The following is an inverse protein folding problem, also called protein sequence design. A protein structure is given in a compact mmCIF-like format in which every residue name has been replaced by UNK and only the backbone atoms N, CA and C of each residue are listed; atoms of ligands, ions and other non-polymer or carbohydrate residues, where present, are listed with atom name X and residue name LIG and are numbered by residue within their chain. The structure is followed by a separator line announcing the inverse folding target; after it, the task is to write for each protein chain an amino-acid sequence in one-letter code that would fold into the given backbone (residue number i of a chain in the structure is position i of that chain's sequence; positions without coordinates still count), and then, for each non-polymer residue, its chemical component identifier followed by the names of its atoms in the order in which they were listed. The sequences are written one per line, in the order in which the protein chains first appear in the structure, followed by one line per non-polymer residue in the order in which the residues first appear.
data_IF_040419804275
#
_entry.id   IF_040419804275
#
_cell.length_a   1.000
_cell.length_b   1.000
_cell.length_c   1.000
_cell.angle_alpha   90.00
_cell.angle_beta   90.00
_cell.angle_gamma   90.00
#
_symmetry.space_group_name_H-M   'P 1'
#
loop_
_entity.id
_entity.type
_entity.pdbx_description
1 polymer ?
#
# COMPACT_ATOMS: atom_id res chain seq x y z
N UNK A 1 7.96 -3.41 -3.62
CA UNK A 1 8.49 -2.75 -2.46
C UNK A 1 7.10 -2.82 -0.81
N UNK A 2 7.54 -3.33 0.37
CA UNK A 2 6.32 -3.05 1.03
C UNK A 2 6.54 -1.86 2.36
N UNK A 3 6.12 -0.95 2.61
CA UNK A 3 6.10 0.23 3.24
C UNK A 3 6.31 -0.40 4.80
N UNK A 4 6.57 -0.13 5.84
CA UNK A 4 6.24 -0.39 7.32
C UNK A 4 6.96 0.51 8.26
N UNK A 5 5.41 1.01 8.91
CA UNK A 5 5.60 2.06 9.65
C UNK A 5 5.93 1.30 11.00
N UNK A 6 6.45 2.10 12.04
CA UNK A 6 6.40 1.61 13.53
C UNK A 6 6.84 3.21 14.26
N UNK A 7 5.52 2.66 15.05
CA UNK A 7 5.08 3.97 15.81
C UNK A 7 5.31 3.74 17.24
N UNK A 8 6.74 3.51 18.19
CA UNK A 8 6.50 3.79 19.24
C UNK A 8 7.35 4.84 20.44
N UNK A 9 7.16 5.50 21.17
CA UNK A 9 7.92 6.61 21.98
C UNK A 9 9.60 5.71 22.50
N UNK A 10 9.43 4.72 22.26
CA UNK A 10 10.92 4.37 22.86
C UNK A 10 11.35 3.86 21.63
N UNK A 11 12.67 4.82 21.56
CA UNK A 11 13.38 4.63 20.30
C UNK A 11 14.37 2.82 20.27
N UNK A 12 14.35 2.63 21.59
CA UNK A 12 14.80 1.27 21.80
C UNK A 12 13.91 -0.18 21.27
N UNK A 13 12.54 -0.01 21.80
CA UNK A 13 12.02 -0.96 20.93
C UNK A 13 11.63 -0.90 19.18
N UNK A 14 11.61 0.74 18.89
CA UNK A 14 11.49 0.54 17.22
C UNK A 14 12.67 0.14 16.88
N UNK A 15 13.92 0.27 17.39
CA UNK A 15 15.20 -0.59 17.10
C UNK A 15 14.73 -2.19 16.69
N UNK A 16 14.54 -2.67 18.24
CA UNK A 16 14.32 -4.20 18.25
C UNK A 16 13.07 -4.87 17.45
N UNK A 17 11.88 -3.87 16.64
CA UNK A 17 11.32 -4.26 16.33
C UNK A 17 11.45 -4.35 15.14
N UNK A 18 11.93 -3.12 14.19
CA UNK A 18 12.84 -3.31 13.28
C UNK A 18 13.81 -4.40 13.04
N UNK A 19 14.23 -4.42 13.86
CA UNK A 19 15.70 -5.66 13.82
C UNK A 19 14.86 -6.94 13.50
N UNK A 20 13.86 -7.23 13.85
CA UNK A 20 12.93 -8.25 13.62
C UNK A 20 12.21 -8.36 12.33
N UNK A 21 11.56 -7.49 11.73
CA UNK A 21 11.08 -7.21 10.72
C UNK A 21 11.74 -7.35 9.62
N UNK A 22 12.91 -6.47 9.63
CA UNK A 22 14.08 -6.89 8.52
C UNK A 22 14.94 -8.11 8.28
N UNK A 23 14.87 -9.29 9.16
CA UNK A 23 15.16 -10.49 9.16
C UNK A 23 14.04 -10.85 8.55
N UNK A 24 13.16 -10.94 8.72
CA UNK A 24 12.05 -12.22 8.04
C UNK A 24 11.91 -11.09 6.56
N UNK A 25 12.01 -9.75 6.74
CA UNK A 25 11.34 -9.66 4.95
C UNK A 25 12.54 -9.79 4.22
N UNK A 26 14.47 -9.94 5.31
CA UNK A 26 15.10 -10.01 3.68
C UNK A 26 14.93 -10.63 2.64
N UNK A 27 14.00 -11.83 2.75
CA UNK A 27 13.55 -12.84 2.00
C UNK A 27 12.09 -12.17 0.87
N UNK A 28 11.94 -11.18 1.06
CA UNK A 28 10.56 -10.52 -0.15
C UNK A 28 11.74 -9.26 -1.01
N UNK A 29 12.97 -9.47 -0.47
CA UNK A 29 13.10 -7.97 -1.17
C UNK A 29 12.67 -6.80 -1.30
N UNK A 30 13.49 -5.28 -1.12
CA UNK A 30 12.45 -4.11 -0.93
C UNK A 30 11.35 -3.76 0.18
N UNK A 31 11.95 -3.74 1.47
CA UNK A 31 10.64 -3.08 2.29
C UNK A 31 11.74 -1.79 2.71
N UNK A 32 10.51 -0.55 2.92
CA UNK A 32 11.25 0.51 3.57
C UNK A 32 10.43 0.90 4.85
N UNK A 33 11.01 1.71 5.69
CA UNK A 33 10.50 2.09 6.88
C UNK A 33 10.91 3.53 7.23
N UNK A 34 9.15 3.68 7.87
CA UNK A 34 9.44 4.96 8.38
C UNK A 34 8.95 5.00 10.26
N UNK A 35 9.60 6.10 10.76
CA UNK A 35 9.77 5.90 12.17
C UNK A 35 8.83 7.25 12.89
N UNK A 36 7.85 6.57 13.64
CA UNK A 36 7.09 7.64 14.33
C UNK A 36 7.28 7.66 15.92
N UNK A 37 7.62 8.78 16.22
CA UNK A 37 7.84 8.74 18.06
C UNK A 37 7.05 8.82 18.51
N UNK A 38 5.37 9.25 17.88
CA UNK A 38 3.85 9.33 18.84
C UNK A 38 2.90 8.81 17.74
N UNK A 39 1.79 8.99 18.24
CA UNK A 39 0.08 8.85 17.98
C UNK A 39 0.41 10.40 16.70
N UNK A 40 0.48 11.23 17.26
CA UNK A 40 0.70 12.80 16.73
C UNK A 40 1.51 12.99 14.99
N UNK A 41 2.52 12.10 15.26
CA UNK A 41 3.47 12.13 13.78
C UNK A 41 2.70 11.02 12.93
N UNK A 42 1.88 10.30 13.10
CA UNK A 42 1.28 9.73 12.60
C UNK A 42 0.17 10.19 12.11
N UNK A 43 -0.67 10.84 12.57
CA UNK A 43 -1.70 11.80 12.35
C UNK A 43 -1.45 13.43 11.29
N UNK A 44 -0.06 13.85 12.08
CA UNK A 44 0.62 14.94 10.90
C UNK A 44 0.76 14.06 10.19
N UNK A 45 0.98 12.94 9.51
CA UNK A 45 1.96 12.69 8.55
C UNK A 45 0.83 12.54 7.06
N UNK A 46 -0.70 12.02 8.23
CA UNK A 46 -1.70 11.51 7.04
C UNK A 46 -2.45 12.99 6.53
N UNK A 47 -2.46 14.10 7.50
CA UNK A 47 -2.87 15.36 7.32
C UNK A 47 -2.42 15.96 6.02
N UNK A 48 -1.02 15.82 5.89
CA UNK A 48 0.00 16.04 5.18
C UNK A 48 -0.24 15.35 3.92
N UNK A 49 -0.89 14.42 3.34
CA UNK A 49 -1.02 13.42 2.55
C UNK A 49 0.59 13.01 2.27
N UNK A 50 1.26 12.68 3.46
CA UNK A 50 3.02 12.07 3.47
C UNK A 50 2.56 10.52 4.01
N UNK A 51 1.78 10.27 3.96
CA UNK A 51 1.82 8.93 5.02
C UNK A 51 1.74 7.78 4.16
N UNK A 52 2.82 7.01 4.28
CA UNK A 52 2.80 5.54 2.69
C UNK A 52 3.20 4.62 3.67
N UNK A 53 2.29 4.04 4.55
CA UNK A 53 2.73 2.82 5.07
C UNK A 53 1.83 1.69 4.42
N UNK A 54 2.05 0.28 4.01
CA UNK A 54 0.98 -0.98 4.17
C UNK A 54 0.81 -1.76 5.02
N UNK A 55 1.93 -1.51 6.16
CA UNK A 55 1.69 -2.04 7.64
C UNK A 55 2.21 -0.79 9.02
N UNK A 56 1.11 -0.57 9.60
CA UNK A 56 1.57 -0.04 10.90
C UNK A 56 1.61 -0.87 11.94
N UNK A 57 3.12 -1.09 12.69
CA UNK A 57 3.32 -1.66 14.01
C UNK A 57 3.11 -0.50 14.99
N UNK A 58 2.14 -0.15 15.92
CA UNK A 58 1.52 0.87 16.78
C UNK A 58 1.64 0.17 17.99
N UNK A 59 2.38 1.22 18.84
CA UNK A 59 1.97 1.29 20.14
C UNK A 59 0.81 1.70 20.76
N UNK A 60 0.22 0.86 21.43
CA UNK A 60 -0.98 1.85 22.39
C UNK A 60 -0.59 2.81 23.22
N UNK A 61 0.60 2.39 24.30
CA UNK A 61 0.65 3.27 25.39
C UNK A 61 1.74 4.16 25.13
N UNK A 62 1.44 5.31 24.24
CA UNK A 62 2.48 6.54 23.91
C UNK A 62 1.47 7.79 24.69
N UNK A 63 2.86 8.64 24.73
CA UNK A 63 2.57 9.83 25.84
C UNK A 63 1.25 10.92 24.81
N UNK A 64 1.06 11.80 25.20
CA UNK A 64 -0.28 12.84 24.40
C UNK A 64 -1.17 12.08 23.54
N UNK A 65 -0.98 11.16 22.71
CA UNK A 65 -1.98 10.70 21.48
C UNK A 65 -1.48 9.03 21.38
N UNK A 66 -2.48 8.28 22.32
CA UNK A 66 -2.26 7.11 22.51
C UNK A 66 -2.27 6.50 21.06
N UNK A 67 -2.06 4.89 20.80
CA UNK A 67 -2.19 4.05 19.64
C UNK A 67 -3.64 3.84 19.78
N UNK A 68 -4.71 3.80 20.28
CA UNK A 68 -6.16 3.48 20.03
C UNK A 68 -6.51 5.06 19.34
N UNK A 69 -6.24 5.73 19.82
CA UNK A 69 -6.68 7.09 19.21
C UNK A 69 -6.36 7.29 17.82
N UNK A 70 -5.20 6.65 17.85
CA UNK A 70 -4.24 7.12 16.15
C UNK A 70 -4.88 5.61 15.46
N UNK A 71 -5.25 4.89 15.39
CA UNK A 71 -5.65 3.70 15.10
C UNK A 71 -7.40 4.11 14.45
N UNK A 72 -7.85 4.64 15.35
CA UNK A 72 -9.51 5.21 15.31
C UNK A 72 -9.36 6.49 14.19
N UNK A 73 -8.76 7.82 13.97
CA UNK A 73 -8.09 8.55 13.74
C UNK A 73 -7.83 7.81 11.93
N UNK A 74 -7.26 7.18 11.89
CA UNK A 74 -6.62 6.45 10.75
C UNK A 74 -8.19 5.61 9.99
N UNK A 75 -9.41 5.03 10.88
CA UNK A 75 -9.99 4.36 9.82
C UNK A 75 -11.15 5.72 9.29
N UNK A 76 -11.28 6.81 10.67
CA UNK A 76 -11.96 7.74 10.44
C UNK A 76 -11.71 8.43 9.16
N UNK A 77 -10.43 8.43 8.83
CA UNK A 77 -9.86 8.85 7.46
C UNK A 77 -9.59 7.98 6.47
N UNK A 78 -10.32 6.41 6.92
CA UNK A 78 -10.35 6.10 5.38
C UNK A 78 -8.73 5.24 5.16
N UNK A 79 -8.21 5.27 6.10
CA UNK A 79 -6.71 5.33 5.19
C UNK A 79 -6.29 4.05 5.24
N UNK A 80 -5.95 3.02 3.79
CA UNK A 80 -5.57 1.90 3.59
C UNK A 80 -4.37 1.28 3.96
N UNK A 81 -4.30 1.04 5.51
CA UNK A 81 -3.11 0.53 6.29
C UNK A 81 -4.23 -0.56 7.42
N UNK A 82 -2.87 -1.70 6.79
CA UNK A 82 -2.71 -2.96 7.88
C UNK A 82 -2.45 -2.59 9.63
N UNK A 83 -2.79 -2.46 10.48
CA UNK A 83 -2.52 -2.35 11.92
C UNK A 83 -1.87 -3.94 12.70
N UNK A 84 -0.86 -3.87 13.39
CA UNK A 84 -0.42 -4.74 13.91
C UNK A 84 0.10 -3.68 15.30
N UNK A 85 -1.38 -4.01 16.77
CA UNK A 85 -0.62 -3.46 17.70
C UNK A 85 0.68 -4.24 18.35
N UNK A 86 1.37 -3.42 19.25
CA UNK A 86 2.43 -4.15 19.70
C UNK A 86 2.44 -3.19 21.18
N UNK A 87 2.15 -3.85 22.36
CA UNK A 87 2.16 -3.09 23.28
C UNK A 87 2.57 -3.19 25.03
N UNK A 88 2.51 -3.04 25.91
CA UNK A 88 2.64 -4.58 26.98
C UNK A 88 1.50 -4.16 27.77
N UNK A 89 0.08 -3.85 27.50
CA UNK A 89 -0.84 -3.95 28.31
C UNK A 89 -1.87 -5.36 27.52
N UNK A 90 -2.21 -5.83 28.33
CA UNK A 90 -3.32 -7.39 27.71
C UNK A 90 -5.05 -6.22 27.94
N UNK A 91 -5.31 -5.29 28.35
CA UNK A 91 -6.39 -4.89 28.65
C UNK A 91 -7.58 -4.24 27.43
N UNK A 92 -6.30 -4.01 26.08
CA UNK A 92 -6.84 -3.40 24.66
C UNK A 92 -6.99 -4.53 23.93
N UNK A 93 -6.97 -5.64 24.11
CA UNK A 93 -7.45 -6.29 23.24
C UNK A 93 -8.26 -6.71 22.40
N UNK A 94 -9.35 -6.40 23.24
CA UNK A 94 -10.64 -6.10 22.38
C UNK A 94 -10.85 -5.29 21.73
N UNK A 95 -10.23 -4.04 21.79
CA UNK A 95 -10.07 -2.83 21.07
C UNK A 95 -9.77 -3.21 19.51
N UNK A 96 -8.77 -4.24 19.71
CA UNK A 96 -8.14 -5.07 18.26
C UNK A 96 -9.36 -4.50 16.89
N UNK A 97 -9.86 -5.69 17.44
CA UNK A 97 -11.57 -5.89 16.76
C UNK A 97 -12.28 -4.93 16.13
N UNK A 98 -12.33 -3.44 16.94
CA UNK A 98 -13.19 -2.46 16.64
C UNK A 98 -12.59 -1.59 15.60
N UNK A 99 -10.79 -1.72 15.83
CA UNK A 99 -10.21 -0.64 14.39
C UNK A 99 -9.71 -1.72 13.38
N UNK A 100 -10.27 -2.97 13.96
CA UNK A 100 -9.84 -4.11 12.07
C UNK A 100 -8.11 -3.88 12.50
N UNK A 101 -7.92 -4.48 13.41
CA UNK A 101 -6.25 -4.65 13.41
C UNK A 101 -6.11 -6.02 12.69
N UNK A 102 -5.12 -6.03 12.08
CA UNK A 102 -4.09 -7.49 11.74
C UNK A 102 -3.99 -8.11 12.36
N UNK A 103 -3.40 -7.55 14.00
CA UNK A 103 -2.56 -8.82 14.87
C UNK A 103 -2.31 -7.67 16.11
N UNK A 104 -2.50 -8.33 17.35
CA UNK A 104 -2.11 -7.71 18.60
C UNK A 104 -0.97 -8.52 19.46
N UNK A 105 0.06 -7.75 19.95
CA UNK A 105 1.46 -8.32 20.11
C UNK A 105 1.68 -7.89 21.65
N UNK A 106 1.76 -8.27 22.66
CA UNK A 106 2.56 -8.01 23.87
C UNK A 106 4.18 -7.85 23.61
N UNK A 107 4.18 -6.74 24.33
CA UNK A 107 5.83 -5.66 24.57
C UNK A 107 7.17 -6.88 25.26
N UNK A 108 6.77 -7.71 25.76
CA UNK A 108 7.38 -8.93 25.79
C UNK A 108 7.78 -9.74 24.46
N UNK A 109 8.21 -9.38 23.71
CA UNK A 109 8.21 -9.83 22.33
C UNK A 109 8.90 -10.84 22.15
N UNK A 110 8.23 -11.49 22.09
CA UNK A 110 9.11 -13.43 21.77
C UNK A 110 9.57 -13.14 20.32
N UNK A 111 10.42 -13.14 20.31
CA UNK A 111 11.18 -12.49 18.64
C UNK A 111 10.27 -14.04 17.59
N UNK A 112 10.10 -15.13 18.20
CA UNK A 112 9.38 -15.97 17.52
C UNK A 112 7.65 -15.33 16.84
N UNK A 113 7.15 -14.64 18.00
CA UNK A 113 5.65 -14.47 17.59
C UNK A 113 5.37 -12.87 16.46
N UNK A 114 6.09 -11.82 16.69
CA UNK A 114 6.25 -11.05 15.95
C UNK A 114 7.11 -11.72 14.06
N UNK A 115 7.84 -12.54 14.84
CA UNK A 115 8.20 -13.19 13.28
C UNK A 115 7.07 -13.82 12.73
N UNK A 116 6.42 -14.84 12.91
CA UNK A 116 5.11 -15.38 12.71
C UNK A 116 4.08 -14.16 12.15
N UNK A 117 3.24 -13.75 12.88
CA UNK A 117 2.80 -12.45 12.48
C UNK A 117 3.07 -11.45 11.38
N UNK A 118 4.16 -11.13 11.22
CA UNK A 118 4.88 -10.79 9.68
C UNK A 118 4.78 -11.87 8.33
N UNK A 119 5.47 -13.05 9.09
CA UNK A 119 5.39 -13.95 7.95
C UNK A 119 3.53 -14.88 7.50
N UNK A 120 3.18 -14.34 8.47
CA UNK A 120 1.37 -14.63 8.26
C UNK A 120 1.03 -13.11 7.40
N UNK A 121 0.98 -12.23 7.77
CA UNK A 121 1.04 -11.40 7.29
C UNK A 121 1.37 -10.74 5.65
N UNK A 122 2.60 -11.19 5.50
CA UNK A 122 3.38 -11.60 4.30
C UNK A 122 2.75 -12.36 3.16
N UNK A 123 2.14 -14.06 3.90
CA UNK A 123 1.50 -14.52 3.47
C UNK A 123 0.36 -14.56 2.76
N UNK A 124 -0.40 -13.38 3.65
CA UNK A 124 -1.61 -13.07 3.06
C UNK A 124 -1.77 -12.21 1.93
N UNK A 125 -0.86 -11.18 2.22
CA UNK A 125 -0.62 -10.45 0.90
C UNK A 125 -0.21 -11.29 -0.37
N UNK A 126 0.45 -11.77 -0.58
CA UNK A 126 0.63 -12.11 -1.07
C UNK A 126 -0.10 -13.56 -2.19
N UNK A 127 -0.86 -14.19 -1.22
CA UNK A 127 -2.26 -14.79 -1.93
C UNK A 127 -3.51 -14.11 -2.76
N UNK A 128 -3.75 -12.91 -1.63
CA UNK A 128 -4.31 -11.97 -2.14
C UNK A 128 -3.64 -11.08 -3.41
N UNK A 129 -2.25 -11.02 -3.57
CA UNK A 129 -1.89 -10.44 -4.41
C UNK A 129 -2.26 -10.57 -5.76
N UNK A 130 -3.31 -10.05 -6.77
CA UNK A 130 -3.64 -10.18 -7.92
C UNK A 130 -2.42 -10.13 -8.60
N UNK A 131 -2.18 -11.11 -9.55
CA UNK A 131 -0.94 -10.51 -10.77
C UNK A 131 -1.16 -10.92 -11.88
N UNK A 132 -0.05 -10.42 -12.85
CA UNK A 132 -0.03 -10.38 -14.32
C UNK A 132 0.80 -11.20 -14.79
N UNK A 133 0.76 -12.84 -15.60
CA UNK A 133 1.60 -13.63 -15.73
C UNK A 133 1.97 -13.15 -16.84
N UNK A 134 3.42 -12.66 -17.61
CA UNK A 134 3.59 -11.65 -18.53
C UNK A 134 5.23 -12.76 -19.17
N UNK A 135 4.91 -12.68 -20.40
CA UNK A 135 6.35 -13.38 -21.30
C UNK A 135 7.26 -11.98 -21.56
N UNK A 136 8.73 -12.04 -20.58
CA UNK A 136 9.48 -11.44 -21.28
C UNK A 136 10.63 -12.19 -21.54
N UNK A 137 11.33 -11.80 -22.72
CA UNK A 137 12.55 -12.38 -23.52
C UNK A 137 12.61 -14.11 -23.56
N UNK A 138 11.09 -14.60 -23.49
CA UNK A 138 11.04 -15.62 -23.43
C UNK A 138 10.81 -16.48 -22.30
N UNK A 139 10.88 -16.04 -20.64
CA UNK A 139 10.69 -16.23 -19.87
C UNK A 139 9.14 -15.91 -19.32
N UNK A 140 8.92 -16.20 -18.22
CA UNK A 140 7.54 -16.43 -18.18
C UNK A 140 7.82 -15.63 -16.21
N UNK A 141 7.56 -14.29 -16.08
CA UNK A 141 7.36 -13.55 -15.34
C UNK A 141 6.04 -13.25 -14.74
N UNK A 142 5.98 -12.94 -13.31
CA UNK A 142 5.02 -13.06 -12.79
C UNK A 142 5.27 -10.99 -12.00
N UNK A 143 4.00 -10.26 -12.48
CA UNK A 143 4.05 -8.71 -11.83
C UNK A 143 2.88 -8.72 -11.26
N UNK A 144 3.12 -8.47 -10.00
CA UNK A 144 2.37 -8.28 -8.39
C UNK A 144 1.33 -6.59 -8.59
N UNK A 145 0.44 -6.26 -8.78
CA UNK A 145 -0.48 -5.28 -9.34
C UNK A 145 -0.14 -4.64 -7.99
N UNK A 146 -0.56 -4.89 -7.11
CA UNK A 146 -0.49 -3.72 -6.15
C UNK A 146 0.65 -2.55 -6.33
N UNK A 147 2.22 -3.55 -6.82
CA UNK A 147 3.40 -2.73 -7.28
C UNK A 147 3.08 -1.97 -8.37
N UNK A 148 2.11 -2.32 -9.14
CA UNK A 148 1.91 -1.28 -10.65
C UNK A 148 1.34 -0.11 -10.45
N UNK A 149 1.60 1.24 -10.72
CA UNK A 149 1.53 2.35 -10.62
C UNK A 149 0.52 2.82 -12.40
N UNK A 150 0.71 2.26 -12.96
CA UNK A 150 0.00 2.01 -14.35
C UNK A 150 1.03 1.16 -15.29
N UNK A 151 0.09 0.94 -16.50
CA UNK A 151 1.05 0.64 -18.00
C UNK A 151 0.48 1.39 -18.79
N UNK A 152 1.96 1.70 -19.64
CA UNK A 152 1.67 2.30 -20.86
C UNK A 152 1.93 1.40 -22.70
N UNK A 153 1.13 1.58 -23.11
CA UNK A 153 1.92 1.35 -24.50
C UNK A 153 2.81 2.15 -25.69
N UNK A 154 3.32 1.65 -26.24
CA UNK A 154 4.19 1.86 -27.25
C UNK A 154 4.25 1.14 -28.23
N UNK A 155 3.53 1.35 -28.98
CA UNK A 155 3.62 0.44 -30.64
C UNK A 155 2.98 -0.92 -30.19
N UNK A 156 4.34 -1.71 -30.21
CA UNK A 156 3.86 -3.34 -30.30
C UNK A 156 4.26 -3.67 -28.74
N UNK A 157 4.96 -2.81 -27.64
CA UNK A 157 4.94 -3.17 -26.49
C UNK A 157 4.05 -2.29 -25.32
N UNK A 158 4.11 -3.33 -23.92
CA UNK A 158 3.60 -2.55 -23.22
C UNK A 158 4.91 -2.45 -21.85
N UNK A 159 4.94 -1.05 -21.43
CA UNK A 159 5.62 -0.70 -20.44
C UNK A 159 5.15 -0.75 -19.65
N UNK A 160 5.44 -1.50 -18.31
CA UNK A 160 5.13 -1.87 -16.77
C UNK A 160 5.61 -0.16 -15.83
N UNK A 161 5.12 0.03 -15.46
CA UNK A 161 5.52 1.29 -14.26
C UNK A 161 5.43 0.99 -12.85
N UNK A 162 6.09 0.21 -11.87
CA UNK A 162 6.48 -0.04 -10.86
C UNK A 162 6.76 1.02 -9.79
N UNK A 163 6.44 1.25 -8.48
CA UNK A 163 6.71 1.98 -7.72
C UNK A 163 8.50 2.08 -7.37
N UNK A 164 9.32 2.52 -7.23
CA UNK A 164 11.05 2.10 -6.70
C UNK A 164 11.75 1.26 -7.54
N UNK A 165 10.89 0.61 -8.88
CA UNK A 165 11.24 0.00 -9.63
C UNK A 165 12.03 0.35 -10.77
N UNK A 166 12.95 -0.31 -11.81
CA UNK A 166 13.15 0.22 -13.12
C UNK A 166 11.86 -0.36 -14.06
N UNK A 167 11.63 0.54 -15.33
CA UNK A 167 10.61 0.23 -16.00
C UNK A 167 11.24 -1.44 -16.66
N UNK A 168 9.84 -2.04 -16.96
CA UNK A 168 9.83 -3.60 -17.85
C UNK A 168 8.88 -3.35 -18.55
N UNK A 169 9.20 -3.94 -19.80
CA UNK A 169 8.71 -4.06 -20.97
C UNK A 169 8.49 -5.39 -21.87
N UNK A 170 6.95 -5.76 -21.63
CA UNK A 170 6.83 -6.99 -22.75
C UNK A 170 6.20 -6.97 -24.20
N UNK A 171 6.15 -7.92 -25.04
CA UNK A 171 5.41 -7.29 -26.47
C UNK A 171 3.97 -7.57 -25.89
N UNK A 172 3.06 -6.81 -26.34
CA UNK A 172 1.47 -6.87 -25.87
C UNK A 172 1.26 -5.91 -26.84
N UNK A 173 -0.40 -5.81 -26.35
CA UNK A 173 -1.46 -4.69 -26.45
C UNK A 173 -2.19 -4.51 -24.95
N UNK A 174 -1.83 -3.11 -24.91
CA UNK A 174 -2.52 -2.14 -23.40
C UNK A 174 -3.85 -2.55 -23.54
N UNK A 175 -4.96 -3.23 -24.94
CA UNK A 175 -5.74 -3.32 -24.89
C UNK A 175 -6.22 -4.64 -24.26
N UNK A 176 -5.37 -5.67 -24.48
CA UNK A 176 -5.20 -6.97 -24.02
C UNK A 176 -5.11 -7.02 -22.25
N UNK A 177 -4.13 -6.32 -22.05
CA UNK A 177 -4.05 -5.71 -20.77
C UNK A 177 -4.93 -5.37 -20.03
N UNK A 178 -5.73 -4.79 -20.41
CA UNK A 178 -7.04 -4.04 -20.06
C UNK A 178 -8.12 -4.97 -19.64
N UNK A 179 -8.18 -5.65 -20.82
CA UNK A 179 -8.93 -6.91 -20.53
C UNK A 179 -9.15 -7.90 -19.56
N UNK A 180 -7.58 -8.14 -19.39
CA UNK A 180 -7.38 -8.67 -18.29
C UNK A 180 -8.11 -8.60 -17.11
N UNK A 181 -7.03 -7.17 -16.68
CA UNK A 181 -7.53 -6.35 -15.71
C UNK A 181 -8.51 -6.09 -15.10
N UNK A 182 -9.88 -5.83 -16.46
CA UNK A 182 -11.46 -5.22 -16.25
C UNK A 182 -11.60 -5.66 -14.47
N UNK A 183 -11.58 -6.96 -13.67
CA UNK A 183 -12.08 -6.94 -12.48
C UNK A 183 -10.92 -6.13 -11.16
N UNK A 184 -10.03 -5.63 -12.01
CA UNK A 184 -8.92 -5.36 -11.17
C UNK A 184 -8.93 -3.49 -10.53
N UNK A 185 -8.21 -3.37 -9.87
CA UNK A 185 -8.43 -1.65 -10.02
C UNK A 185 -7.51 -0.96 -10.92
N UNK A 186 -8.04 -1.32 -11.81
CA UNK A 186 -7.19 -0.40 -12.77
C UNK A 186 -8.48 0.06 -13.84
N UNK A 187 -7.97 1.46 -14.18
CA UNK A 187 -9.17 2.31 -15.42
C UNK A 187 -8.06 2.49 -16.44
N UNK A 188 -8.71 2.71 -17.89
CA UNK A 188 -8.55 3.03 -18.90
C UNK A 188 -9.10 4.54 -19.07
N UNK A 189 -7.51 5.56 -19.17
CA UNK A 189 -7.89 7.22 -19.41
C UNK A 189 -7.33 7.82 -20.67
N UNK A 190 -6.76 6.73 -21.44
CA UNK A 190 -5.98 7.44 -22.66
C UNK A 190 -5.98 5.64 -23.56
N UNK A 191 -5.56 5.83 -24.64
CA UNK A 191 -5.13 4.65 -25.73
C UNK A 191 -4.46 4.04 -25.22
N UNK A 192 -3.18 4.85 -24.83
CA UNK A 192 -1.85 3.94 -24.34
C UNK A 192 -1.55 4.21 -22.43
N UNK A 193 -2.67 4.63 -22.10
CA UNK A 193 -2.23 4.56 -20.62
C UNK A 193 -3.54 3.57 -19.81
N UNK A 194 -3.23 2.82 -19.04
CA UNK A 194 -3.97 1.88 -18.30
C UNK A 194 -3.47 2.01 -16.68
N UNK A 195 -4.24 3.06 -15.69
CA UNK A 195 -3.78 3.63 -14.67
C UNK A 195 -4.55 2.58 -13.52
N UNK A 196 -3.66 2.36 -12.50
CA UNK A 196 -4.28 1.40 -11.05
C UNK A 196 -4.18 2.75 -10.48
N UNK A 197 -5.93 2.42 -9.83
CA UNK A 197 -6.84 3.10 -9.52
C UNK A 197 -6.45 3.81 -8.05
N UNK A 198 -5.50 2.92 -6.92
CA UNK A 198 -4.68 3.10 -5.96
C UNK A 198 -3.75 4.17 -5.83
N UNK A 199 -3.21 4.36 -6.98
CA UNK A 199 -2.18 5.81 -7.01
C UNK A 199 -2.78 7.22 -7.62
N UNK A 200 -4.14 7.03 -7.78
CA UNK A 200 -4.29 8.48 -8.58
C UNK A 200 -4.94 9.48 -7.05
N UNK A 201 -3.74 10.43 -6.91
CA UNK A 201 -4.17 11.33 -5.87
C UNK A 201 -5.11 12.54 -6.34
N UNK A 202 -5.26 12.63 -7.88
CA UNK A 202 -6.23 13.70 -8.27
C UNK A 202 -6.61 13.74 -9.66
N UNK A 203 -7.84 14.17 -9.74
CA UNK A 203 -7.99 14.23 -11.40
C UNK A 203 -8.95 15.02 -11.79
N UNK A 204 -8.50 15.35 -13.68
CA UNK A 204 -10.02 16.66 -14.44
C UNK A 204 -10.12 15.97 -15.26
N UNK A 205 -10.86 16.49 -15.84
CA UNK A 205 -11.25 15.63 -17.78
C UNK A 205 -10.19 15.68 -18.55
N UNK A 206 -9.03 16.46 -18.13
CA UNK A 206 -8.13 16.57 -19.21
C UNK A 206 -6.74 15.46 -18.93
N UNK A 207 -6.49 15.43 -17.01
CA UNK A 207 -5.52 14.90 -17.03
C UNK A 207 -5.68 14.53 -15.38
N UNK A 208 -4.57 13.08 -14.75
CA UNK A 208 -5.11 12.74 -13.89
C UNK A 208 -3.44 12.60 -13.00
N UNK A 209 -3.50 13.43 -11.80
CA UNK A 209 -2.25 13.42 -10.74
C UNK A 209 -1.82 12.28 -9.98
N UNK A 210 -0.73 11.64 -10.50
CA UNK A 210 -0.84 10.12 -9.64
C UNK A 210 -0.11 10.18 -8.37
N UNK A 211 0.42 9.95 -7.56
CA UNK A 211 0.62 9.95 -5.82
C UNK A 211 2.67 9.95 -6.28
N UNK A 212 2.69 9.42 -7.32
CA UNK A 212 3.99 10.14 -7.35
C UNK A 212 4.73 11.64 -8.52
N UNK A 213 3.31 12.23 -8.55
CA UNK A 213 3.71 13.96 -9.47
C UNK A 213 3.54 13.40 -11.08
N UNK A 214 3.55 12.29 -11.34
CA UNK A 214 3.31 12.24 -12.39
C UNK A 214 1.32 12.65 -13.09
N UNK A 215 1.85 13.12 -14.28
CA UNK A 215 0.37 13.75 -14.60
C UNK A 215 0.19 12.61 -16.27
N UNK A 216 -0.66 12.65 -16.13
CA UNK A 216 -1.52 11.30 -16.80
C UNK A 216 -2.73 11.89 -17.45
N UNK A 217 -2.15 12.52 -19.23
CA UNK A 217 -3.42 12.56 -20.16
C UNK A 217 -5.11 11.91 -20.34
N UNK A 218 -5.69 12.38 -19.95
CA UNK A 218 -7.00 11.93 -20.36
C UNK A 218 -7.67 12.05 -21.97
N UNK A 219 -8.09 10.77 -22.71
CA UNK A 219 -8.55 11.53 -23.94
C UNK A 219 -10.04 11.29 -24.21
N UNK A 220 -10.74 11.91 -25.04
CA UNK A 220 -12.17 12.90 -24.71
C UNK A 220 -12.91 11.21 -24.69
N UNK A 221 -12.33 10.16 -25.31
CA UNK A 221 -13.28 8.62 -25.27
C UNK A 221 -13.42 8.25 -23.92
N UNK A 222 -12.55 8.44 -22.94
CA UNK A 222 -12.15 8.00 -21.52
C UNK A 222 -12.97 9.12 -20.81
N UNK A 223 -13.56 9.94 -20.65
CA UNK A 223 -14.03 11.31 -19.46
C UNK A 223 -15.33 10.89 -18.72
N UNK A 224 -15.89 9.70 -19.63
CA UNK A 224 -16.66 9.14 -19.04
C UNK A 224 -16.56 8.15 -17.83
N UNK A 225 -15.47 7.46 -17.95
CA UNK A 225 -15.07 6.60 -17.30
C UNK A 225 -14.61 6.94 -16.18
N UNK A 226 -13.64 8.59 -15.44
CA UNK A 226 -13.63 9.43 -15.07
C UNK A 226 -14.26 9.95 -14.17
N UNK A 227 -15.41 10.28 -14.65
CA UNK A 227 -16.71 10.87 -13.99
C UNK A 227 -17.44 9.81 -13.20
N UNK A 228 -17.24 8.85 -13.97
CA UNK A 228 -17.68 7.54 -13.02
C UNK A 228 -17.10 6.91 -11.59
N UNK A 229 -15.64 7.35 -11.71
CA UNK A 229 -15.01 7.73 -10.54
C UNK A 229 -15.05 8.23 -9.54
N UNK A 230 -15.68 9.48 -10.05
CA UNK A 230 -15.71 11.07 -9.00
C UNK A 230 -17.60 9.88 -8.20
N UNK A 231 -18.21 9.91 -8.73
CA UNK A 231 -19.59 9.53 -8.42
C UNK A 231 -19.83 8.15 -7.08
N UNK A 232 -18.41 7.20 -7.71
CA UNK A 232 -18.29 6.44 -6.45
C UNK A 232 -17.15 6.80 -5.06
N UNK A 233 -16.31 8.20 -5.48
CA UNK A 233 -15.62 8.30 -4.15
C UNK A 233 -16.52 9.69 -3.50
N UNK A 234 -17.52 9.83 -3.55
CA UNK A 234 -18.93 10.84 -3.48
C UNK A 234 -19.78 9.62 -2.57
N UNK A 235 -20.21 8.66 -2.84
CA UNK A 235 -20.69 7.79 -2.09
C UNK A 235 -20.26 6.97 -1.18
N UNK A 236 -19.33 7.73 -0.31
CA UNK A 236 -18.45 7.21 0.77
C UNK A 236 -18.99 8.14 2.18
#
# INVERSE_FOLDING_TARGET
MIHIGICDDEKGMQKQIYDIVQHELFKYDDAEYTYYSSGKEVIEAIEADDFYCDLLLLDINMPKTDGLSTAKYIRECQVDVDIIFVTVSQEHVFDGYTFQAFSYLLKQIDRGRLSDEINRYMLQKTKHAECLHITINGRKEQVFLDRVVYFSGEGRKVLIHQRGKEEVAFYGKISDVAEVLKECHFIRCHQSYLLNQRFIKNYSKTEIELSNGECIPVSRKYVSTIEELKKKGESV
#
